data_IF_193461997671
#
_entry.id   IF_193461997671
#
_cell.length_a   1.000
_cell.length_b   1.000
_cell.length_c   1.000
_cell.angle_alpha   90.00
_cell.angle_beta   90.00
_cell.angle_gamma   90.00
#
_symmetry.space_group_name_H-M   'P 1'
#
loop_
_entity.id
_entity.type
_entity.pdbx_description
1 polymer ?
#
# COMPACT_ATOMS: atom_id res chain seq x y z
N UNK A 1 -8.95 -14.74 17.79
CA UNK A 1 -10.01 -15.30 16.98
C UNK A 1 -10.79 -14.73 16.20
N UNK A 2 -10.90 -13.06 16.53
CA UNK A 2 -11.80 -12.42 15.90
C UNK A 2 -11.52 -11.70 14.24
N UNK A 3 -10.45 -12.26 13.74
CA UNK A 3 -9.98 -12.00 12.65
C UNK A 3 -10.20 -12.75 11.46
N UNK A 4 -10.65 -14.09 12.01
CA UNK A 4 -11.29 -14.99 11.00
C UNK A 4 -12.64 -14.80 11.03
N UNK A 5 -13.57 -14.71 11.80
CA UNK A 5 -14.84 -13.91 11.79
C UNK A 5 -14.81 -12.59 10.82
N UNK A 6 -13.94 -12.29 10.77
CA UNK A 6 -14.12 -10.63 9.81
C UNK A 6 -13.81 -10.85 8.71
N UNK A 7 -12.67 -11.83 8.51
CA UNK A 7 -12.73 -12.52 6.94
C UNK A 7 -13.92 -13.14 6.30
N UNK A 8 -14.54 -14.01 7.00
CA UNK A 8 -15.45 -14.97 6.63
C UNK A 8 -16.16 -13.71 6.57
N UNK A 9 -17.13 -12.92 7.35
CA UNK A 9 -17.91 -11.98 6.69
C UNK A 9 -17.32 -11.33 5.75
N UNK A 10 -16.15 -10.80 4.69
CA UNK A 10 -16.09 -10.38 3.83
C UNK A 10 -16.19 -11.54 2.97
N UNK A 11 -15.87 -12.83 3.16
CA UNK A 11 -15.69 -13.71 2.29
C UNK A 11 -17.30 -14.44 1.95
N UNK A 12 -18.01 -13.85 3.21
CA UNK A 12 -19.52 -14.15 2.99
C UNK A 12 -20.32 -12.87 2.19
N UNK A 13 -19.80 -11.62 2.25
CA UNK A 13 -20.64 -10.44 1.21
C UNK A 13 -19.75 -10.96 -0.15
N UNK A 14 -18.74 -11.34 -0.21
CA UNK A 14 -18.44 -12.10 -1.24
C UNK A 14 -19.14 -12.92 -2.09
N UNK A 15 -19.48 -14.07 -1.59
CA UNK A 15 -20.52 -14.73 -1.65
C UNK A 15 -21.88 -14.37 -1.97
N UNK A 16 -22.25 -13.71 -0.94
CA UNK A 16 -23.78 -13.06 -1.75
C UNK A 16 -23.23 -11.74 -2.55
N UNK A 17 -22.31 -11.17 -3.16
CA UNK A 17 -22.18 -10.45 -4.53
C UNK A 17 -22.28 -11.37 -5.55
N UNK A 18 -21.85 -12.28 -5.46
CA UNK A 18 -21.39 -13.81 -6.53
C UNK A 18 -22.85 -14.21 -7.01
N UNK A 19 -23.67 -14.57 -6.08
CA UNK A 19 -25.53 -15.26 -5.79
C UNK A 19 -26.01 -13.97 -6.77
N UNK A 20 -26.41 -12.53 -6.12
CA UNK A 20 -26.67 -11.49 -6.53
C UNK A 20 -26.62 -11.21 -7.90
N UNK A 21 -25.61 -11.36 -9.02
CA UNK A 21 -24.84 -10.82 -9.68
C UNK A 21 -25.90 -11.36 -10.92
N UNK A 22 -26.48 -10.41 -11.95
CA UNK A 22 -27.64 -10.62 -12.84
C UNK A 22 -27.00 -11.80 -13.80
N UNK A 23 -25.75 -11.81 -13.62
CA UNK A 23 -25.34 -12.71 -15.13
C UNK A 23 -25.65 -13.99 -14.61
N UNK A 24 -25.60 -14.23 -13.41
CA UNK A 24 -25.82 -16.14 -12.80
C UNK A 24 -27.00 -16.80 -12.99
N UNK A 25 -27.88 -15.73 -13.96
CA UNK A 25 -29.32 -16.61 -14.29
C UNK A 25 -29.19 -17.10 -15.44
N UNK A 26 -28.25 -16.72 -16.22
CA UNK A 26 -28.08 -16.84 -18.00
C UNK A 26 -27.02 -17.92 -18.62
N UNK A 27 -27.51 -18.60 -19.04
CA UNK A 27 -26.16 -19.58 -19.43
C UNK A 27 -25.39 -19.51 -20.45
N UNK A 28 -24.35 -19.47 -20.42
CA UNK A 28 -23.16 -18.79 -21.18
C UNK A 28 -21.93 -18.98 -20.24
N UNK A 29 -20.89 -20.33 -19.36
CA UNK A 29 -20.29 -20.25 -18.97
C UNK A 29 -18.97 -19.42 -18.40
N UNK A 30 -18.36 -19.53 -19.63
CA UNK A 30 -17.26 -18.04 -20.32
C UNK A 30 -17.55 -16.61 -19.13
N UNK A 31 -18.44 -16.79 -19.77
CA UNK A 31 -19.19 -14.99 -19.28
C UNK A 31 -19.04 -14.69 -17.69
N UNK A 32 -19.57 -15.72 -17.20
CA UNK A 32 -19.66 -15.82 -15.27
C UNK A 32 -18.42 -16.09 -14.78
N UNK A 33 -17.30 -16.57 -15.76
CA UNK A 33 -15.85 -16.97 -14.67
C UNK A 33 -15.55 -15.42 -15.08
N UNK A 34 -15.09 -15.17 -16.43
CA UNK A 34 -14.54 -13.51 -16.29
C UNK A 34 -15.53 -12.62 -15.17
N UNK A 35 -16.62 -12.68 -15.59
CA UNK A 35 -17.22 -11.73 -14.57
C UNK A 35 -16.17 -12.18 -12.80
N UNK A 36 -16.87 -13.12 -12.25
CA UNK A 36 -16.30 -13.40 -11.12
C UNK A 36 -14.47 -13.67 -10.71
N UNK A 37 -13.68 -13.43 -12.02
CA UNK A 37 -12.64 -12.90 -11.84
C UNK A 37 -12.31 -11.68 -11.83
N UNK A 38 -13.20 -10.59 -12.44
CA UNK A 38 -12.91 -9.46 -12.51
C UNK A 38 -13.22 -8.63 -11.25
N UNK A 39 -14.32 -9.31 -10.48
CA UNK A 39 -15.02 -9.06 -8.90
C UNK A 39 -13.90 -9.26 -8.19
N UNK A 40 -13.33 -10.64 -8.04
CA UNK A 40 -12.03 -11.65 -7.36
C UNK A 40 -11.28 -10.34 -7.52
N UNK A 41 -10.77 -9.93 -8.21
CA UNK A 41 -9.62 -8.81 -8.71
C UNK A 41 -9.97 -7.46 -7.79
N UNK A 42 -11.08 -7.20 -8.48
CA UNK A 42 -11.48 -5.37 -7.83
C UNK A 42 -11.64 -5.52 -6.38
N UNK A 43 -11.95 -6.31 -5.61
CA UNK A 43 -12.37 -6.46 -4.25
C UNK A 43 -11.19 -7.17 -3.27
N UNK A 44 -10.46 -7.69 -3.92
CA UNK A 44 -8.93 -8.17 -3.33
C UNK A 44 -8.06 -7.31 -3.86
N UNK A 45 -7.91 -6.48 -5.04
CA UNK A 45 -7.11 -4.97 -5.19
C UNK A 45 -7.29 -3.83 -4.20
N UNK A 46 -9.06 -4.07 -4.26
CA UNK A 46 -8.89 -2.29 -3.38
C UNK A 46 -9.01 -2.68 -1.58
N UNK A 47 -9.06 -3.87 -1.43
CA UNK A 47 -8.63 -4.17 0.06
C UNK A 47 -7.20 -4.17 0.13
N UNK A 48 -6.49 -4.49 -0.65
CA UNK A 48 -5.09 -4.75 -0.64
C UNK A 48 -4.76 -3.17 -0.65
N UNK A 49 -4.70 -2.21 -1.38
CA UNK A 49 -4.81 -0.52 -1.65
C UNK A 49 -5.04 -0.14 -0.22
N UNK A 50 -5.98 -0.06 0.05
CA UNK A 50 -6.80 0.66 1.08
C UNK A 50 -6.27 0.34 2.72
N UNK A 51 -5.64 -1.37 2.52
CA UNK A 51 -5.37 -1.58 3.79
C UNK A 51 -3.51 -0.87 3.48
N UNK A 52 -2.87 -1.31 2.45
CA UNK A 52 -1.78 -0.48 2.72
C UNK A 52 -1.53 1.01 2.99
N UNK A 53 -2.68 1.39 2.14
CA UNK A 53 -2.79 3.19 2.38
C UNK A 53 -2.63 3.34 3.85
N UNK A 54 -4.02 2.57 4.46
CA UNK A 54 -4.09 2.71 5.87
C UNK A 54 -2.88 2.63 7.17
N UNK A 55 -2.63 1.55 7.24
CA UNK A 55 -1.45 0.72 8.05
C UNK A 55 0.11 1.90 7.78
N UNK A 56 0.22 2.13 6.44
CA UNK A 56 1.67 2.85 6.16
C UNK A 56 1.25 4.11 6.38
N UNK A 57 0.45 5.27 6.12
CA UNK A 57 0.19 6.47 5.95
C UNK A 57 -0.56 7.36 7.10
N UNK A 58 -1.22 6.30 7.79
CA UNK A 58 -2.01 6.21 9.44
C UNK A 58 -2.45 5.94 9.97
N UNK A 59 -2.76 4.92 10.53
CA UNK A 59 -2.56 3.51 11.70
C UNK A 59 -1.11 3.80 12.26
N UNK A 60 -0.11 3.28 11.32
CA UNK A 60 1.24 3.57 12.12
C UNK A 60 1.81 4.81 12.56
N UNK A 61 1.32 6.33 12.10
CA UNK A 61 1.82 7.76 12.44
C UNK A 61 0.99 7.58 13.91
N UNK A 62 -0.54 7.31 13.54
CA UNK A 62 -1.06 7.45 14.97
C UNK A 62 -1.05 6.74 16.54
N UNK A 63 -0.59 5.50 15.48
CA UNK A 63 -0.09 4.02 17.46
C UNK A 63 0.99 5.27 17.46
N UNK A 64 2.84 5.18 16.66
CA UNK A 64 3.81 5.89 16.94
C UNK A 64 3.53 6.96 17.92
N UNK A 65 2.54 7.72 17.82
CA UNK A 65 2.28 8.99 18.95
C UNK A 65 1.58 9.33 19.47
N UNK A 66 0.85 7.89 19.79
CA UNK A 66 -0.36 7.61 20.95
C UNK A 66 -0.06 6.81 21.95
N UNK A 67 0.61 5.74 21.51
CA UNK A 67 1.19 4.61 22.44
C UNK A 67 2.52 4.69 22.97
N UNK A 68 2.53 4.06 24.19
CA UNK A 68 3.54 4.22 25.02
C UNK A 68 4.76 2.99 24.19
N UNK A 69 5.83 2.89 23.83
CA UNK A 69 6.64 2.08 23.11
C UNK A 69 7.11 1.11 22.80
N UNK A 70 6.81 0.38 24.13
CA UNK A 70 6.48 -1.03 24.24
C UNK A 70 5.40 -1.72 23.73
N UNK A 71 3.99 -0.95 24.19
CA UNK A 71 3.22 -1.60 23.62
C UNK A 71 2.96 -0.74 22.14
N UNK A 72 3.52 0.08 21.42
CA UNK A 72 4.01 -0.05 19.97
C UNK A 72 4.44 -1.29 19.60
N UNK A 73 5.25 -0.70 19.70
CA UNK A 73 6.15 -2.43 19.67
C UNK A 73 5.60 -4.04 19.33
N UNK A 74 5.03 -4.10 20.75
CA UNK A 74 4.06 -5.41 20.77
C UNK A 74 2.70 -5.46 19.69
N UNK A 75 2.71 -4.41 19.51
CA UNK A 75 0.91 -4.20 18.83
C UNK A 75 1.75 -4.90 17.32
N UNK A 76 2.59 -3.69 16.64
CA UNK A 76 3.05 -4.07 15.59
C UNK A 76 3.09 -5.59 15.23
N UNK A 77 4.25 -6.37 16.12
CA UNK A 77 4.54 -7.77 16.49
C UNK A 77 3.49 -8.41 16.04
N UNK A 78 1.80 -8.15 16.12
CA UNK A 78 1.06 -8.87 16.12
C UNK A 78 -0.02 -8.43 14.70
N UNK A 79 -0.04 -6.99 14.27
CA UNK A 79 -0.51 -6.66 13.33
C UNK A 79 0.14 -6.54 11.96
N UNK A 80 1.45 -6.48 11.97
CA UNK A 80 2.16 -6.44 10.57
C UNK A 80 1.90 -8.17 9.97
N UNK A 81 2.44 -9.57 10.73
CA UNK A 81 1.73 -10.62 10.01
C UNK A 81 0.66 -10.66 9.60
N UNK A 82 -0.42 -10.05 10.24
CA UNK A 82 -1.46 -10.06 9.53
C UNK A 82 -1.87 -9.24 8.77
N UNK A 83 -1.43 -7.63 8.91
CA UNK A 83 -1.10 -7.12 7.35
C UNK A 83 -0.77 -7.36 6.30
N UNK A 84 0.88 -8.04 5.91
CA UNK A 84 1.08 -8.54 5.20
C UNK A 84 0.92 -9.91 4.28
N UNK A 85 -0.15 -10.69 5.86
CA UNK A 85 -0.60 -12.16 5.18
C UNK A 85 -1.69 -11.12 3.98
N UNK A 86 -2.57 -10.23 4.67
CA UNK A 86 -4.23 -9.60 4.22
C UNK A 86 -3.29 -9.58 2.30
N UNK A 87 -2.48 -8.30 2.68
CA UNK A 87 -1.97 -8.00 1.32
C UNK A 87 -1.33 -8.88 0.51
N UNK A 88 -0.22 -10.03 0.73
CA UNK A 88 -0.02 -11.01 0.13
C UNK A 88 -1.27 -11.91 -0.23
N UNK A 89 -2.45 -12.29 -0.22
CA UNK A 89 -3.09 -13.05 -0.43
C UNK A 89 -4.19 -12.29 -1.57
N UNK A 90 -4.53 -10.86 -0.71
CA UNK A 90 -5.17 -10.34 -2.09
C UNK A 90 -4.20 -9.88 -3.53
N UNK A 91 -3.21 -9.17 -2.79
CA UNK A 91 -1.89 -9.70 -4.58
C UNK A 91 -2.28 -10.88 -5.66
N UNK A 92 -2.02 -11.97 -4.24
CA UNK A 92 -2.21 -13.21 -5.51
C UNK A 92 -3.06 -13.31 -6.25
N UNK A 93 -4.46 -13.28 -5.36
CA UNK A 93 -5.94 -13.30 -6.44
C UNK A 93 -5.76 -12.43 -7.19
N UNK A 94 -4.99 -10.95 -7.48
CA UNK A 94 -5.09 -10.13 -8.42
C UNK A 94 -4.23 -10.46 -9.35
N UNK A 95 -3.28 -10.76 -9.18
CA UNK A 95 -2.17 -11.45 -10.02
C UNK A 95 -2.81 -12.22 -10.60
N UNK A 96 -3.46 -13.03 -10.23
CA UNK A 96 -4.01 -14.35 -10.70
C UNK A 96 -5.38 -13.86 -11.97
N UNK A 97 -6.34 -12.87 -11.39
CA UNK A 97 -7.49 -12.86 -11.92
C UNK A 97 -6.58 -12.02 -13.07
N UNK A 98 -5.61 -11.48 -12.99
CA UNK A 98 -5.31 -9.74 -13.79
C UNK A 98 -4.36 -10.84 -15.12
N UNK A 99 -4.05 -11.87 -14.86
CA UNK A 99 -3.21 -12.28 -15.62
C UNK A 99 -3.60 -13.52 -16.50
N UNK A 100 -4.83 -14.22 -15.63
CA UNK A 100 -6.03 -15.10 -16.66
C UNK A 100 -6.66 -14.36 -17.67
N UNK A 101 -7.37 -12.91 -16.74
CA UNK A 101 -7.89 -12.14 -17.94
C UNK A 101 -7.22 -11.37 -19.52
N UNK A 102 -5.69 -11.00 -19.33
CA UNK A 102 -5.17 -10.64 -20.08
C UNK A 102 -3.90 -11.70 -20.22
N UNK A 103 -4.16 -12.34 -21.18
CA UNK A 103 -3.14 -13.87 -21.54
C UNK A 103 -1.65 -12.83 -21.80
N UNK A 104 -0.64 -13.17 -21.51
CA UNK A 104 0.57 -12.56 -21.91
C UNK A 104 1.08 -12.39 -23.28
N UNK A 105 0.54 -13.25 -24.30
CA UNK A 105 0.92 -13.37 -25.48
C UNK A 105 -0.21 -12.23 -26.51
N UNK A 106 -1.52 -11.98 -25.94
CA UNK A 106 -2.61 -11.33 -26.79
C UNK A 106 -2.63 -9.55 -25.50
N UNK A 107 -1.98 -9.74 -24.25
CA UNK A 107 -1.91 -8.41 -23.80
C UNK A 107 -0.92 -7.73 -23.97
N UNK A 108 -1.57 -6.31 -24.24
CA UNK A 108 -0.95 -5.33 -24.50
C UNK A 108 1.04 -4.76 -23.78
N UNK A 109 1.43 -3.62 -23.77
CA UNK A 109 2.20 -3.04 -23.11
C UNK A 109 1.89 -2.82 -22.15
N UNK A 110 0.79 -2.14 -21.93
CA UNK A 110 0.48 -1.63 -20.69
C UNK A 110 0.05 -2.52 -19.64
N UNK A 111 -0.46 -3.52 -19.88
CA UNK A 111 -1.05 -4.47 -19.52
C UNK A 111 0.02 -5.58 -18.97
N UNK A 112 0.88 -5.77 -19.54
CA UNK A 112 1.95 -6.79 -19.33
C UNK A 112 2.71 -5.72 -17.88
N UNK A 113 3.03 -4.51 -17.55
CA UNK A 113 3.59 -3.44 -16.70
C UNK A 113 2.95 -3.48 -15.66
N UNK A 114 0.97 -3.42 -15.55
CA UNK A 114 0.36 -3.55 -14.90
C UNK A 114 0.78 -5.22 -13.93
N UNK A 115 0.82 -6.57 -14.86
CA UNK A 115 1.03 -7.36 -14.17
C UNK A 115 2.28 -7.64 -13.31
N UNK A 116 3.32 -6.73 -14.20
CA UNK A 116 4.70 -6.85 -13.23
C UNK A 116 4.40 -5.88 -12.11
N UNK A 117 3.81 -4.84 -12.16
CA UNK A 117 3.32 -4.11 -10.70
C UNK A 117 2.93 -4.85 -10.17
N UNK A 118 1.65 -5.50 -9.61
CA UNK A 118 1.11 -6.64 -8.91
C UNK A 118 1.90 -7.78 -8.40
N UNK A 119 2.61 -7.95 -9.40
CA UNK A 119 3.86 -9.18 -9.11
C UNK A 119 5.15 -8.66 -7.77
N UNK A 120 5.75 -7.33 -8.25
CA UNK A 120 6.37 -7.03 -7.79
C UNK A 120 5.49 -6.42 -5.93
N UNK A 121 4.34 -6.05 -5.76
CA UNK A 121 3.87 -5.79 -5.09
C UNK A 121 3.76 -6.99 -4.20
N UNK A 122 2.97 -8.13 -4.63
CA UNK A 122 2.94 -9.08 -4.22
C UNK A 122 4.58 -9.71 -3.00
N UNK A 123 5.31 -9.61 -4.09
CA UNK A 123 6.96 -9.82 -3.90
C UNK A 123 7.39 -9.35 -2.89
N UNK A 124 6.94 -8.01 -2.57
CA UNK A 124 7.35 -6.93 -1.44
C UNK A 124 6.89 -7.44 -0.33
N UNK A 125 5.72 -7.76 -0.16
CA UNK A 125 4.81 -7.93 0.58
C UNK A 125 5.29 -9.40 1.54
N UNK A 126 5.20 -10.45 0.48
CA UNK A 126 5.81 -11.68 0.79
C UNK A 126 6.91 -11.70 1.35
N UNK A 127 7.96 -10.72 1.04
CA UNK A 127 9.39 -10.28 1.55
C UNK A 127 9.54 -9.63 2.87
N UNK A 128 8.25 -8.87 3.12
CA UNK A 128 8.07 -8.66 4.68
C UNK A 128 7.72 -9.44 5.09
N UNK A 129 6.82 -10.23 5.31
CA UNK A 129 6.10 -11.33 6.19
C UNK A 129 7.13 -12.25 6.52
N UNK A 130 8.01 -12.87 5.49
CA UNK A 130 8.76 -13.96 5.47
C UNK A 130 10.15 -13.87 6.13
N UNK A 131 10.55 -12.07 5.76
CA UNK A 131 11.93 -12.08 6.20
C UNK A 131 12.12 -10.92 6.59
N UNK A 132 11.94 -9.72 6.60
CA UNK A 132 11.77 -8.65 7.53
C UNK A 132 11.34 -8.23 8.57
N UNK A 133 9.89 -9.06 8.45
CA UNK A 133 8.82 -8.70 9.82
C UNK A 133 9.59 -10.08 10.99
N UNK A 134 9.69 -11.16 10.84
CA UNK A 134 10.26 -11.90 12.37
C UNK A 134 12.03 -11.16 12.41
N UNK A 135 12.47 -10.60 11.49
CA UNK A 135 13.67 -10.04 12.05
C UNK A 135 13.60 -9.02 13.20
N UNK A 136 12.76 -8.10 12.12
CA UNK A 136 12.34 -7.16 13.17
C UNK A 136 11.72 -7.00 14.67
N UNK A 137 10.33 -8.46 14.65
CA UNK A 137 10.06 -8.35 15.84
C UNK A 137 11.29 -9.14 16.95
N UNK A 138 12.27 -10.12 16.42
CA UNK A 138 13.16 -10.68 17.13
C UNK A 138 13.91 -9.27 17.72
N UNK A 139 14.70 -8.74 17.19
CA UNK A 139 15.27 -7.55 17.27
C UNK A 139 14.43 -6.49 18.13
N UNK A 140 13.25 -6.39 18.00
CA UNK A 140 12.48 -5.68 18.85
C UNK A 140 12.58 -6.36 20.41
N UNK A 141 11.89 -7.16 20.34
CA UNK A 141 12.25 -7.85 21.52
C UNK A 141 12.90 -8.65 22.68
N UNK A 142 14.67 -8.33 21.72
CA UNK A 142 15.50 -7.87 22.14
C UNK A 142 15.50 -6.69 23.04
N UNK A 143 15.72 -5.78 22.27
CA UNK A 143 16.11 -4.22 22.52
C UNK A 143 14.67 -4.16 23.56
N UNK A 144 13.58 -4.53 24.04
CA UNK A 144 12.89 -4.00 25.36
C UNK A 144 13.36 -4.57 26.15
N UNK A 145 14.31 -6.10 25.88
CA UNK A 145 14.54 -6.41 27.26
C UNK A 145 15.99 -5.31 27.95
N UNK A 146 16.76 -4.50 26.88
CA UNK A 146 17.35 -4.12 27.39
C UNK A 146 17.10 -2.88 27.88
N UNK A 147 15.92 -2.34 27.04
CA UNK A 147 15.35 -1.10 27.58
C UNK A 147 14.72 -1.18 29.00
N UNK A 148 14.18 -2.43 29.31
CA UNK A 148 13.89 -2.41 30.66
C UNK A 148 15.01 -2.29 31.59
N UNK A 149 15.77 -2.94 31.54
CA UNK A 149 17.01 -2.78 32.39
C UNK A 149 17.11 -1.60 33.00
N UNK A 150 17.42 -0.26 31.66
CA UNK A 150 17.78 0.74 32.01
C UNK A 150 16.59 1.54 32.26
N UNK A 151 15.22 0.94 32.77
CA UNK A 151 14.25 1.66 32.93
C UNK A 151 13.49 2.74 32.21
N UNK A 152 13.45 2.67 30.68
CA UNK A 152 13.25 3.02 29.98
C UNK A 152 12.19 2.74 28.69
N UNK A 153 10.89 3.03 28.06
CA UNK A 153 10.22 2.27 26.80
C UNK A 153 9.31 2.33 27.11
N UNK A 154 8.37 3.33 27.99
CA UNK A 154 7.47 3.54 28.87
C UNK A 154 6.76 4.98 28.07
N UNK A 155 7.59 5.72 27.62
CA UNK A 155 7.44 7.02 27.20
C UNK A 155 6.45 6.72 26.22
N UNK A 156 5.67 8.00 25.83
CA UNK A 156 4.36 8.10 25.04
C UNK A 156 5.53 9.10 23.93
N UNK A 157 5.29 8.79 23.33
CA UNK A 157 5.88 9.37 21.48
C UNK A 157 7.41 9.56 21.72
N UNK A 158 8.03 10.68 22.11
CA UNK A 158 9.45 11.05 22.60
C UNK A 158 10.42 10.12 23.14
N UNK A 159 11.05 8.93 22.92
CA UNK A 159 11.93 8.22 23.77
C UNK A 159 13.22 9.05 24.03
N UNK A 160 13.66 8.43 25.20
CA UNK A 160 14.97 8.27 26.23
C UNK A 160 15.95 7.59 25.52
N UNK A 161 15.41 6.28 24.77
CA UNK A 161 16.44 5.78 24.04
C UNK A 161 17.78 6.18 23.27
N UNK A 162 17.77 7.29 23.02
CA UNK A 162 18.59 7.96 21.74
C UNK A 162 19.48 8.42 23.12
N UNK A 163 19.42 8.90 24.19
CA UNK A 163 20.11 9.39 25.44
C UNK A 163 21.03 8.19 25.56
N UNK A 164 20.20 7.37 26.49
CA UNK A 164 20.64 5.95 27.27
C UNK A 164 21.45 5.52 26.38
N UNK A 165 21.27 5.59 25.04
CA UNK A 165 22.20 4.82 23.78
C UNK A 165 23.27 5.14 23.86
N UNK A 166 23.73 6.89 24.38
CA UNK A 166 25.22 6.74 24.09
C UNK A 166 26.39 6.95 25.44
N UNK A 167 25.32 5.94 26.28
CA UNK A 167 26.59 5.49 27.64
C UNK A 167 26.47 4.04 27.56
N UNK A 168 25.27 3.11 26.74
CA UNK A 168 25.04 2.18 26.63
C UNK A 168 25.50 1.61 25.07
N UNK A 169 26.82 0.74 24.97
CA UNK A 169 27.24 0.69 23.48
C UNK A 169 26.13 -0.45 23.32
N UNK A 170 25.63 -1.52 24.18
CA UNK A 170 24.99 -3.06 23.76
C UNK A 170 23.57 -2.21 23.05
N UNK A 171 23.18 -1.41 23.79
CA UNK A 171 21.75 -0.46 23.32
C UNK A 171 22.16 0.31 22.25
N UNK A 172 23.25 0.43 22.30
CA UNK A 172 23.23 1.38 20.37
C UNK A 172 23.26 0.74 19.23
N UNK A 173 24.15 -0.62 19.65
CA UNK A 173 24.22 -1.25 18.22
C UNK A 173 22.85 -2.39 18.22
N UNK A 174 22.20 -2.27 19.06
CA UNK A 174 21.05 -3.10 18.47
C UNK A 174 19.62 -1.97 18.18
N UNK A 175 19.99 -0.53 18.11
CA UNK A 175 19.58 0.83 17.82
C UNK A 175 19.41 0.46 16.49
N UNK A 176 21.18 0.37 16.07
CA UNK A 176 21.77 0.12 14.45
C UNK A 176 21.39 -0.44 13.75
N UNK A 177 20.70 -2.29 13.77
CA UNK A 177 20.24 -3.36 13.91
C UNK A 177 18.99 -2.70 13.36
N UNK A 178 18.43 -2.60 14.19
CA UNK A 178 16.94 -2.60 14.29
C UNK A 178 16.45 -1.64 13.37
N UNK A 179 17.33 -0.59 13.30
CA UNK A 179 17.18 0.48 12.33
C UNK A 179 17.01 0.18 11.04
N UNK A 180 18.31 -0.55 10.58
CA UNK A 180 18.80 -1.04 9.25
C UNK A 180 17.41 -1.86 8.90
N UNK A 181 17.24 -2.81 9.80
CA UNK A 181 15.94 -4.19 9.18
C UNK A 181 14.79 -3.48 9.34
N UNK A 182 13.91 -2.66 9.81
CA UNK A 182 13.12 -1.86 9.95
C UNK A 182 13.31 -0.75 8.86
N UNK A 183 14.07 -0.02 8.33
CA UNK A 183 14.27 0.82 7.07
C UNK A 183 13.59 -0.03 6.03
N UNK A 184 14.70 -1.15 5.78
CA UNK A 184 14.54 -2.23 5.04
C UNK A 184 13.00 -2.93 4.29
N UNK A 185 12.06 -2.83 5.67
CA UNK A 185 11.22 -3.19 5.65
C UNK A 185 9.71 -2.60 5.31
N UNK A 186 10.44 -1.19 6.15
CA UNK A 186 9.40 -0.01 5.15
C UNK A 186 9.37 0.18 3.70
N UNK A 187 11.04 -0.27 3.31
CA UNK A 187 11.03 0.67 1.82
C UNK A 187 10.43 -0.42 1.07
N UNK A 188 10.82 -2.29 1.65
CA UNK A 188 9.73 -3.33 0.92
C UNK A 188 7.83 -2.94 0.86
N UNK A 189 7.76 -2.10 1.95
CA UNK A 189 6.44 -1.74 1.90
C UNK A 189 5.32 -0.85 0.95
N UNK A 190 7.11 0.48 0.78
CA UNK A 190 6.48 1.35 0.63
C UNK A 190 6.77 0.95 -1.35
N UNK A 191 7.45 0.40 -1.66
CA UNK A 191 7.44 -0.41 -2.68
C UNK A 191 6.04 -0.87 -3.65
N UNK A 192 5.93 -1.85 -2.75
CA UNK A 192 4.14 -2.52 -2.85
C UNK A 192 3.58 -1.74 -2.85
N UNK A 193 3.13 -0.91 -2.22
CA UNK A 193 2.06 0.55 -2.29
C UNK A 193 2.07 1.02 -3.13
N UNK A 194 3.27 1.25 -3.91
CA UNK A 194 3.52 1.69 -5.48
C UNK A 194 3.31 1.41 -6.21
N UNK A 195 3.22 -0.06 -6.27
CA UNK A 195 3.19 -1.01 -8.00
C UNK A 195 1.72 -1.28 -7.36
N UNK A 196 0.45 -1.26 -6.30
CA UNK A 196 -0.58 -0.69 -6.30
C UNK A 196 -1.37 0.09 -6.28
N UNK A 197 -0.69 1.33 -5.91
CA UNK A 197 -0.74 2.80 -6.46
C UNK A 197 -0.95 2.91 -7.93
N UNK A 198 0.11 2.29 -9.02
CA UNK A 198 0.55 2.29 -9.92
C UNK A 198 -0.51 1.81 -11.08
N UNK A 199 -1.30 0.41 -10.69
CA UNK A 199 -2.01 -0.04 -10.94
C UNK A 199 -3.55 0.05 -10.70
N UNK A 200 -3.96 1.01 -9.47
CA UNK A 200 -5.10 1.88 -9.32
C UNK A 200 -5.41 3.16 -10.31
N UNK A 201 -4.07 3.81 -10.38
CA UNK A 201 -3.93 4.44 -11.63
C UNK A 201 -4.82 4.02 -13.12
N UNK A 202 -4.00 2.68 -13.60
CA UNK A 202 -4.60 2.35 -14.81
C UNK A 202 -5.73 1.98 -14.14
N UNK A 203 -6.20 1.34 -13.97
CA UNK A 203 -7.77 0.89 -13.43
C UNK A 203 -8.95 2.35 -13.88
N UNK A 204 -8.25 3.04 -13.07
CA UNK A 204 -9.53 5.23 -13.10
C UNK A 204 -8.88 4.91 -14.22
N UNK A 205 -8.13 5.21 -15.05
CA UNK A 205 -7.58 5.98 -16.56
C UNK A 205 -8.19 4.61 -17.30
N UNK A 206 -8.83 3.57 -17.53
CA UNK A 206 -9.66 2.32 -18.31
C UNK A 206 -10.94 2.90 -17.78
N UNK A 207 -11.39 3.20 -16.58
CA UNK A 207 -12.93 3.35 -16.33
C UNK A 207 -13.41 4.92 -17.36
N UNK A 208 -12.29 5.47 -16.83
CA UNK A 208 -12.34 6.95 -17.62
C UNK A 208 -12.61 7.18 -19.63
N UNK A 209 -11.92 6.43 -19.95
CA UNK A 209 -12.08 5.95 -21.85
C UNK A 209 -13.62 5.03 -21.61
N UNK A 210 -13.77 4.46 -20.61
CA UNK A 210 -14.99 3.93 -20.94
C UNK A 210 -16.00 4.35 -21.00
N UNK A 211 -15.69 5.63 -19.86
CA UNK A 211 -17.67 6.08 -19.40
C UNK A 211 -17.49 7.05 -20.52
N UNK A 212 -16.37 8.00 -21.11
CA UNK A 212 -16.01 8.37 -22.13
C UNK A 212 -17.23 7.83 -23.63
N UNK A 213 -16.16 6.72 -23.77
CA UNK A 213 -16.49 6.10 -25.04
C UNK A 213 -18.06 5.96 -25.27
N UNK A 214 -19.08 5.51 -23.85
CA UNK A 214 -20.02 5.34 -23.89
C UNK A 214 -20.78 6.46 -23.55
N UNK A 215 -20.86 7.46 -23.49
CA UNK A 215 -21.41 8.91 -23.26
C UNK A 215 -21.34 9.29 -24.77
N UNK A 216 -19.96 9.07 -25.50
CA UNK A 216 -19.72 9.62 -26.74
C UNK A 216 -20.95 8.75 -27.50
N UNK A 217 -20.90 7.89 -27.73
CA UNK A 217 -21.26 6.47 -28.37
C UNK A 217 -23.33 7.19 -28.39
N UNK A 218 -23.65 7.33 -26.91
CA UNK A 218 -24.67 7.12 -26.18
C UNK A 218 -25.73 8.16 -27.11
N UNK A 219 -24.69 9.53 -27.45
CA UNK A 219 -25.54 10.27 -26.90
C UNK A 219 -25.51 10.54 -28.80
N UNK A 220 -24.55 10.60 -29.46
CA UNK A 220 -24.66 10.80 -30.80
C UNK A 220 -24.15 9.67 -32.08
N UNK A 221 -25.62 9.04 -32.60
CA UNK A 221 -25.39 7.58 -33.34
C UNK A 221 -24.90 8.15 -35.11
N UNK A 222 -25.22 9.91 -35.09
CA UNK A 222 -24.74 10.92 -36.13
C UNK A 222 -23.22 11.15 -36.02
N UNK A 223 -22.97 11.32 -34.49
CA UNK A 223 -21.62 12.83 -34.56
C UNK A 223 -20.20 11.72 -35.19
N UNK A 224 -20.65 10.09 -34.93
CA UNK A 224 -18.65 9.78 -34.21
C UNK A 224 -18.21 9.55 -36.09
N UNK A 225 -18.69 9.80 -36.75
CA UNK A 225 -17.86 9.98 -38.44
C UNK A 225 -17.31 10.55 -38.44
N UNK A 226 -17.76 12.42 -37.94
CA UNK A 226 -16.67 13.88 -38.28
C UNK A 226 -15.92 13.77 -37.56
N UNK A 227 -15.72 13.17 -36.54
CA UNK A 227 -14.57 13.13 -35.10
C UNK A 227 -13.48 11.95 -35.83
N UNK A 228 -13.75 11.06 -36.20
CA UNK A 228 -12.76 9.99 -36.89
C UNK A 228 -12.14 10.44 -37.53
N UNK A 229 -12.53 11.61 -38.76
CA UNK A 229 -11.78 12.05 -39.89
C UNK A 229 -11.16 13.40 -39.75
N UNK A 230 -11.07 13.93 -38.43
CA UNK A 230 -10.24 15.26 -37.83
C UNK A 230 -9.42 15.19 -36.71
N UNK A 231 -8.98 13.70 -36.65
CA UNK A 231 -8.17 13.20 -35.28
C UNK A 231 -6.60 13.37 -36.10
N UNK A 232 -5.96 13.94 -36.75
CA UNK A 232 -4.59 13.90 -36.70
C UNK A 232 -4.36 15.03 -35.75
N UNK A 233 -4.99 16.08 -35.09
CA UNK A 233 -4.31 17.36 -34.99
C UNK A 233 -4.59 18.42 -33.41
N UNK A 234 -5.21 17.28 -32.53
CA UNK A 234 -5.31 17.71 -30.76
C UNK A 234 -4.69 17.39 -30.42
N UNK A 235 -3.02 18.14 -29.77
CA UNK A 235 -2.54 18.25 -29.17
C UNK A 235 -2.31 19.24 -27.84
N UNK A 236 -3.58 18.86 -27.48
CA UNK A 236 -3.84 20.09 -26.24
C UNK A 236 -4.40 19.24 -25.10
N UNK A 237 -3.77 19.06 -23.67
CA UNK A 237 -4.95 18.51 -22.75
C UNK A 237 -3.71 17.46 -21.64
N UNK A 238 -2.65 17.48 -22.32
CA UNK A 238 -1.82 16.74 -20.87
C UNK A 238 -1.29 17.68 -19.72
N UNK A 239 -0.64 18.90 -20.55
CA UNK A 239 -0.06 19.33 -19.15
C UNK A 239 -0.53 19.93 -17.91
N UNK A 240 -1.98 20.31 -17.99
CA UNK A 240 -2.30 20.91 -16.82
C UNK A 240 -2.15 19.90 -15.51
N UNK A 241 -2.97 18.29 -16.00
CA UNK A 241 -3.17 17.51 -15.02
C UNK A 241 -1.66 16.61 -14.54
N UNK A 242 -1.12 16.77 -15.70
CA UNK A 242 0.80 17.03 -14.79
C UNK A 242 1.52 17.43 -14.15
N UNK A 243 0.73 19.20 -14.22
CA UNK A 243 1.55 20.08 -13.42
C UNK A 243 0.69 20.27 -11.77
N UNK A 244 -0.34 19.70 -11.63
CA UNK A 244 -1.05 19.72 -10.90
C UNK A 244 -0.54 18.23 -9.68
N UNK A 245 -0.14 17.28 -10.79
CA UNK A 245 0.04 15.77 -9.83
C UNK A 245 1.69 16.03 -9.56
N UNK A 246 2.56 16.73 -10.39
CA UNK A 246 4.23 17.05 -9.84
C UNK A 246 4.07 17.79 -9.03
N UNK A 247 3.25 18.57 -8.63
CA UNK A 247 3.21 19.62 -7.67
C UNK A 247 3.22 18.43 -6.55
N UNK A 248 2.17 17.29 -6.54
CA UNK A 248 1.91 16.24 -5.19
C UNK A 248 2.59 15.32 -5.03
N UNK A 249 3.50 15.04 -6.20
CA UNK A 249 4.53 13.59 -6.56
C UNK A 249 5.92 14.63 -5.73
N UNK A 250 6.23 15.23 -6.18
CA UNK A 250 6.99 15.98 -5.55
C UNK A 250 7.16 16.60 -3.72
N UNK A 251 6.00 17.07 -3.20
CA UNK A 251 5.60 17.37 -1.83
C UNK A 251 5.47 16.02 -1.39
N UNK A 252 5.14 14.77 -1.50
CA UNK A 252 4.48 14.07 -1.31
C UNK A 252 6.25 12.85 -1.01
N UNK A 253 6.91 12.97 -2.14
CA UNK A 253 8.04 11.92 -2.13
C UNK A 253 8.78 13.03 -0.54
N UNK A 254 9.01 14.47 -1.45
CA UNK A 254 9.96 15.29 -0.32
C UNK A 254 9.18 15.04 1.39
N UNK A 255 8.34 14.81 1.46
CA UNK A 255 7.85 14.61 3.00
C UNK A 255 7.94 13.39 3.04
N UNK A 256 8.16 11.91 2.58
CA UNK A 256 8.55 10.85 2.89
C UNK A 256 9.72 10.60 3.07
N UNK A 257 10.30 11.39 2.16
CA UNK A 257 12.06 10.81 2.47
C UNK A 257 12.39 11.95 4.15
N UNK A 258 11.51 12.95 3.75
CA UNK A 258 11.78 14.19 5.09
C UNK A 258 11.58 13.45 5.91
N UNK A 259 10.37 12.57 6.18
CA UNK A 259 9.67 12.55 7.97
C UNK A 259 10.42 11.09 8.12
N UNK A 260 10.93 10.32 7.36
CA UNK A 260 11.66 8.64 7.23
C UNK A 260 12.99 9.05 7.61
N UNK A 261 13.84 10.38 6.91
CA UNK A 261 14.74 11.10 7.78
C UNK A 261 14.65 11.81 9.17
N UNK A 262 13.50 12.53 9.03
CA UNK A 262 12.97 13.56 10.34
C UNK A 262 12.69 12.29 11.65
N UNK A 263 11.93 11.62 11.46
CA UNK A 263 11.87 10.44 12.44
C UNK A 263 12.88 9.41 13.00
N UNK A 264 14.20 9.68 12.56
CA UNK A 264 15.57 9.41 13.06
C UNK A 264 16.36 10.22 13.63
N UNK A 265 16.30 11.44 12.37
CA UNK A 265 17.41 12.77 13.09
C UNK A 265 16.51 13.12 14.35
N UNK A 266 16.63 12.87 15.40
CA UNK A 266 16.16 13.85 16.31
C UNK A 266 16.37 14.75 16.13
N UNK A 267 14.58 15.55 16.49
CA UNK A 267 14.72 17.56 16.70
C UNK A 267 15.58 17.53 17.81
N UNK A 268 16.59 18.24 17.46
CA UNK A 268 17.04 19.74 18.35
C UNK A 268 16.25 20.12 19.16
N UNK A 269 16.52 20.31 20.32
CA UNK A 269 16.23 21.94 21.30
C UNK A 269 16.53 22.33 20.79
N UNK A 270 15.17 23.89 20.46
CA UNK A 270 15.80 25.07 20.56
C UNK A 270 16.45 25.41 21.94
N UNK A 271 17.68 25.20 22.58
CA UNK A 271 17.74 25.89 23.73
C UNK A 271 17.90 27.06 23.88
N UNK A 272 16.63 27.34 24.97
CA UNK A 272 16.38 28.92 25.45
C UNK A 272 18.32 29.42 25.87
N UNK A 273 18.34 29.97 24.67
CA UNK A 273 19.48 30.85 25.31
C UNK A 273 19.02 32.64 24.55
N UNK A 274 18.67 33.35 25.59
CA UNK A 274 19.35 34.67 25.80
C UNK A 274 19.32 35.56 24.75
N UNK A 275 18.20 36.66 24.40
CA UNK A 275 18.59 38.03 24.70
C UNK A 275 18.06 38.48 25.42
N UNK A 276 18.12 39.55 26.31
CA UNK A 276 17.25 40.54 27.36
C UNK A 276 17.26 39.64 28.41
#
# INVERSE_FOLDING_TARGET
MGWLSRFLAAVAFFAVGVLFSPETFGSKSVTHLSAYLKLAHLLCFSTAFGAALWVTFIGGIIMFKNLPRHQFGNLQSKMFPAYFSLVGICCAISVAAFGYLHPWKSASTAEKYQLGFLISSFAFSLTNLFVFTPMTIEVMKQRHKVEREENIGTEIGWSKNKEVAKANPKLAAMNKKFGMIHALSSLANIMSFGGLAMHSWYLAAFENCALIYDHIFRSNGTAAIILVLLAPHVSVSWKWTYMAVISSRKFLVALLVYYSCRSWEGYEHPSSSLCS
#
